data_IF_051157061922
#
_entry.id   IF_051157061922
#
_cell.length_a   1.000
_cell.length_b   1.000
_cell.length_c   1.000
_cell.angle_alpha   90.00
_cell.angle_beta   90.00
_cell.angle_gamma   90.00
#
_symmetry.space_group_name_H-M   'P 1'
#
loop_
_entity.id
_entity.type
_entity.pdbx_description
1 polymer ?
#
# COMPACT_ATOMS: atom_id res chain seq x y z
N UNK A 1 -15.66 -23.24 26.77
CA UNK A 1 -15.89 -23.57 25.49
C UNK A 1 -15.07 -22.25 24.57
N UNK A 2 -14.37 -22.57 23.60
CA UNK A 2 -13.63 -21.73 23.14
C UNK A 2 -14.29 -20.76 22.09
N UNK A 3 -13.60 -19.30 22.04
CA UNK A 3 -13.94 -18.45 20.84
C UNK A 3 -12.67 -17.42 20.83
N UNK A 4 -12.09 -18.26 20.10
CA UNK A 4 -10.80 -16.96 19.59
C UNK A 4 -10.94 -16.48 18.56
N UNK A 5 -11.54 -15.32 18.82
CA UNK A 5 -11.53 -14.28 17.42
C UNK A 5 -10.29 -14.20 16.84
N UNK A 6 -9.90 -15.32 15.64
CA UNK A 6 -8.59 -14.77 15.48
C UNK A 6 -9.03 -12.98 14.54
N UNK A 7 -8.67 -12.26 14.88
CA UNK A 7 -8.19 -10.91 14.25
C UNK A 7 -7.22 -11.19 13.64
N UNK A 8 -7.00 -11.43 12.37
CA UNK A 8 -5.75 -11.80 11.35
C UNK A 8 -5.33 -10.24 10.80
N UNK A 9 -5.05 -9.54 11.87
CA UNK A 9 -3.88 -8.29 11.67
C UNK A 9 -2.81 -9.08 11.47
N UNK A 10 -2.20 -9.08 10.18
CA UNK A 10 -0.91 -8.88 10.07
C UNK A 10 -0.35 -7.87 10.27
N UNK A 11 0.80 -7.92 11.47
CA UNK A 11 1.35 -7.21 11.76
C UNK A 11 2.95 -6.82 11.03
N UNK A 12 2.70 -5.34 10.51
CA UNK A 12 3.47 -4.72 9.48
C UNK A 12 4.62 -4.76 9.93
N UNK A 13 5.99 -5.17 9.21
CA UNK A 13 7.28 -5.32 9.21
C UNK A 13 7.62 -3.81 9.91
N UNK A 14 8.90 -3.97 10.18
CA UNK A 14 9.47 -2.21 10.84
C UNK A 14 9.33 -0.59 9.43
N UNK A 15 9.82 -2.32 7.98
CA UNK A 15 9.85 -1.16 6.97
C UNK A 15 8.45 -1.08 6.88
N UNK A 16 7.51 -1.91 6.28
CA UNK A 16 5.73 -1.37 5.94
C UNK A 16 5.42 -0.54 7.31
N UNK A 17 5.56 -0.53 8.71
CA UNK A 17 5.14 0.76 9.54
C UNK A 17 5.91 2.16 9.17
N UNK A 18 7.07 2.29 8.77
CA UNK A 18 7.86 3.33 8.18
C UNK A 18 7.49 4.01 6.80
N UNK A 19 6.39 3.11 6.37
CA UNK A 19 6.53 3.71 5.25
C UNK A 19 4.50 4.61 5.29
N UNK A 20 3.99 4.53 6.56
CA UNK A 20 2.77 5.26 7.02
C UNK A 20 2.66 6.59 6.87
N UNK A 21 2.55 7.43 6.89
CA UNK A 21 2.38 8.95 5.97
C UNK A 21 3.56 9.21 5.00
N UNK A 22 4.30 8.09 4.57
CA UNK A 22 4.92 8.80 3.29
C UNK A 22 4.58 9.07 2.38
N UNK A 23 4.92 10.30 2.22
CA UNK A 23 4.38 10.82 0.54
C UNK A 23 4.46 10.35 -0.96
N UNK A 24 3.79 11.05 -1.73
CA UNK A 24 4.17 10.78 -3.17
C UNK A 24 5.51 10.65 -3.96
N UNK A 25 6.68 11.12 -3.27
CA UNK A 25 7.43 10.96 -4.17
C UNK A 25 8.30 10.25 -3.35
N UNK A 26 7.80 9.75 -1.80
CA UNK A 26 8.97 8.74 -1.34
C UNK A 26 8.90 7.57 -2.15
N UNK A 27 10.28 7.13 -2.22
CA UNK A 27 10.24 5.52 -2.97
C UNK A 27 9.85 4.02 -2.02
N UNK A 28 9.52 3.24 -2.05
CA UNK A 28 8.76 2.11 -1.93
C UNK A 28 10.56 1.48 -1.14
N UNK A 29 10.49 0.65 -0.25
CA UNK A 29 11.31 0.01 0.76
C UNK A 29 11.97 -1.14 -0.31
N UNK A 30 12.78 -1.66 0.00
CA UNK A 30 13.62 -3.15 -1.01
C UNK A 30 12.28 -4.34 -0.51
N UNK A 31 11.41 -3.71 0.04
CA UNK A 31 10.90 -5.12 0.50
C UNK A 31 9.44 -5.26 -0.02
N UNK A 32 9.19 -4.13 -0.89
CA UNK A 32 7.57 -4.15 -1.59
C UNK A 32 7.86 -4.64 -3.34
N UNK A 33 7.74 -5.40 -3.61
CA UNK A 33 7.62 -5.90 -4.97
C UNK A 33 6.40 -5.24 -5.81
N UNK A 34 6.68 -4.55 -6.93
CA UNK A 34 5.43 -4.07 -7.78
C UNK A 34 4.38 -5.37 -8.31
N UNK A 35 3.27 -5.18 -7.88
CA UNK A 35 2.29 -6.56 -8.32
C UNK A 35 1.68 -5.66 -9.25
N UNK A 36 1.20 -4.35 -9.87
CA UNK A 36 0.30 -3.98 -10.84
C UNK A 36 0.57 -2.39 -10.94
N UNK A 37 0.00 -1.80 -11.96
CA UNK A 37 -0.41 -0.57 -11.87
C UNK A 37 -1.42 -0.71 -12.99
N UNK A 38 -1.79 0.98 -12.13
CA UNK A 38 -3.69 1.21 -13.49
C UNK A 38 -3.16 2.23 -13.83
N UNK A 39 -3.15 3.03 -14.82
CA UNK A 39 -3.24 4.34 -15.70
C UNK A 39 -4.64 4.37 -15.29
N UNK A 40 -4.42 5.49 -14.47
CA UNK A 40 -6.00 6.76 -14.50
C UNK A 40 -5.40 8.10 -14.77
N UNK A 41 -6.45 8.91 -15.78
CA UNK A 41 -6.23 10.07 -15.47
C UNK A 41 -7.43 10.93 -15.27
N UNK A 42 -6.91 11.90 -14.95
CA UNK A 42 -8.25 12.62 -14.18
C UNK A 42 -8.28 14.16 -14.78
N UNK A 43 -8.85 15.19 -14.84
CA UNK A 43 -9.48 16.28 -15.38
C UNK A 43 -8.31 17.25 -14.94
N UNK A 44 -7.49 16.76 -14.04
CA UNK A 44 -6.39 17.66 -13.68
C UNK A 44 -4.68 16.84 -13.98
N UNK A 45 -4.76 15.88 -14.59
CA UNK A 45 -3.46 15.11 -14.90
C UNK A 45 -3.61 13.45 -14.49
N UNK A 46 -2.37 13.19 -14.67
CA UNK A 46 -2.24 11.95 -14.63
C UNK A 46 -2.27 11.15 -13.00
N UNK A 47 -2.99 10.45 -12.37
CA UNK A 47 -3.44 10.33 -11.16
C UNK A 47 -3.32 7.96 -11.58
N UNK A 48 -2.32 7.92 -11.64
CA UNK A 48 -1.92 6.71 -11.69
C UNK A 48 -1.29 5.67 -10.42
N UNK A 49 -2.11 4.93 -10.59
CA UNK A 49 -1.73 3.96 -9.49
C UNK A 49 -1.24 3.01 -9.52
N UNK A 50 -0.19 2.92 -8.25
CA UNK A 50 1.31 1.54 -8.34
C UNK A 50 0.93 0.82 -7.28
N UNK A 51 0.39 -0.82 -7.55
CA UNK A 51 0.02 -1.44 -6.37
C UNK A 51 1.09 -2.38 -5.98
N UNK A 52 1.67 -2.39 -4.99
CA UNK A 52 2.99 -3.52 -4.47
C UNK A 52 2.39 -4.23 -3.41
N UNK A 53 3.16 -5.60 -3.08
CA UNK A 53 3.09 -6.32 -2.03
C UNK A 53 4.13 -6.55 -1.26
N UNK A 54 4.16 -6.59 0.06
CA UNK A 54 5.14 -6.74 0.83
C UNK A 54 6.11 -7.70 1.22
N UNK A 55 6.93 -8.05 0.23
CA UNK A 55 7.34 -10.07 0.45
C UNK A 55 7.86 -10.14 2.14
N UNK A 56 7.77 -9.48 2.82
CA UNK A 56 8.07 -9.94 4.59
C UNK A 56 6.35 -10.01 5.48
N UNK A 57 5.51 -9.20 5.49
CA UNK A 57 4.76 -9.19 6.22
C UNK A 57 2.84 -9.54 5.26
N UNK A 58 3.73 -9.60 3.78
CA UNK A 58 2.26 -9.96 2.75
C UNK A 58 1.45 -8.47 2.94
N UNK A 59 1.61 -7.84 3.63
CA UNK A 59 1.03 -6.35 3.36
C UNK A 59 0.96 -5.35 1.71
N UNK A 60 -0.30 -5.41 1.57
CA UNK A 60 -0.45 -4.76 -0.06
C UNK A 60 -0.71 -3.40 0.01
N UNK A 61 -0.08 -2.58 -0.81
CA UNK A 61 0.19 -1.26 -0.88
C UNK A 61 -0.51 -0.48 -2.16
N UNK A 62 -0.65 0.78 -2.14
CA UNK A 62 -1.29 1.34 -3.12
C UNK A 62 -0.06 2.62 -2.83
N UNK A 63 0.40 3.07 -4.04
CA UNK A 63 1.29 4.38 -4.17
C UNK A 63 0.72 4.83 -5.18
N UNK A 64 -0.14 6.33 -4.30
CA UNK A 64 -0.79 7.54 -5.34
C UNK A 64 0.24 8.03 -5.63
N UNK A 65 0.52 8.36 -6.94
CA UNK A 65 1.89 9.48 -7.72
C UNK A 65 0.93 10.68 -7.44
N UNK A 66 -0.40 11.04 -7.65
CA UNK A 66 -1.56 12.19 -8.35
C UNK A 66 -1.20 13.38 -7.43
N UNK A 67 -1.50 13.63 -7.92
CA UNK A 67 -1.53 15.67 -7.36
C UNK A 67 -1.92 15.87 -5.73
N UNK A 68 -3.46 14.90 -6.17
CA UNK A 68 -4.53 14.85 -4.80
C UNK A 68 -3.90 13.53 -4.24
N UNK A 69 -3.25 12.77 -4.64
CA UNK A 69 -2.98 11.25 -3.46
C UNK A 69 -2.14 11.04 -2.13
N UNK A 70 -2.60 10.15 -1.68
CA UNK A 70 -2.44 10.20 -0.04
C UNK A 70 -0.66 9.46 -0.12
N UNK A 71 -0.46 9.84 -0.92
CA UNK A 71 1.25 9.08 -1.04
C UNK A 71 0.78 7.37 -1.30
N UNK A 72 1.59 6.74 0.24
CA UNK A 72 1.76 5.64 0.40
C UNK A 72 0.73 4.95 1.14
N UNK A 73 -0.87 3.90 1.06
CA UNK A 73 -1.83 3.95 1.53
C UNK A 73 -2.09 1.97 1.69
N UNK A 74 -2.02 1.44 2.78
CA UNK A 74 -2.54 -0.32 2.97
C UNK A 74 -3.50 -0.20 2.41
N UNK A 75 -3.24 -1.17 1.27
CA UNK A 75 -4.37 -1.92 0.47
C UNK A 75 -4.92 -2.65 0.94
N UNK A 76 -5.98 -2.47 2.19
CA UNK A 76 -6.59 -3.38 2.36
C UNK A 76 -7.90 -3.87 1.82
N UNK A 77 -7.42 -3.61 0.64
CA UNK A 77 -8.68 -4.49 -0.53
C UNK A 77 -8.97 -5.92 -0.29
N UNK A 78 -9.92 -6.52 0.26
CA UNK A 78 -11.24 -7.74 -0.56
C UNK A 78 -11.15 -8.81 0.70
N UNK A 79 -10.91 -8.92 1.71
CA UNK A 79 -12.22 -9.99 1.82
C UNK A 79 -13.42 -10.04 1.42
#
# INVERSE_FOLDING_TARGET
MEKKEENDSQELCNDCKNLIGKGRYDSPHENLKNTGFRPFESMFGSVDEYYYTCKICGTDWLHEKGSYGEGWVPNQRLN
#
